data_IF_176370932299
#
_entry.id   IF_176370932299
#
_cell.length_a   1.000
_cell.length_b   1.000
_cell.length_c   1.000
_cell.angle_alpha   90.00
_cell.angle_beta   90.00
_cell.angle_gamma   90.00
#
_symmetry.space_group_name_H-M   'P 1'
#
loop_
_entity.id
_entity.type
_entity.pdbx_description
1 polymer ?
#
# COMPACT_ATOMS: atom_id res chain seq x y z
N UNK A 1 12.39 -24.09 8.70
CA UNK A 1 11.26 -23.72 8.80
C UNK A 1 11.55 -21.82 8.65
N UNK A 2 10.48 -20.94 7.49
CA UNK A 2 10.94 -19.34 7.32
C UNK A 2 9.54 -19.55 7.97
N UNK A 3 9.38 -17.88 8.37
CA UNK A 3 8.90 -17.27 9.25
C UNK A 3 9.03 -15.87 8.34
N UNK A 4 7.57 -15.84 7.90
CA UNK A 4 7.48 -14.19 7.44
C UNK A 4 6.80 -13.07 8.52
N UNK A 5 7.46 -12.16 8.37
CA UNK A 5 7.00 -10.52 8.73
C UNK A 5 6.51 -9.47 7.72
N UNK A 6 5.29 -9.38 7.69
CA UNK A 6 4.72 -8.61 6.41
C UNK A 6 4.38 -7.17 6.99
N UNK A 7 5.12 -5.78 5.96
CA UNK A 7 4.80 -4.50 6.50
C UNK A 7 3.74 -3.93 5.19
N UNK A 8 3.00 -3.47 5.56
CA UNK A 8 2.22 -2.82 4.67
C UNK A 8 0.59 -1.86 5.13
N UNK A 9 0.62 -1.71 4.04
CA UNK A 9 -1.15 -0.68 4.41
C UNK A 9 -1.90 -0.89 3.23
N UNK A 10 -1.32 -1.71 1.85
CA UNK A 10 -2.13 -1.28 0.78
C UNK A 10 -2.94 -3.01 0.83
N UNK A 11 -4.19 -3.28 0.85
CA UNK A 11 -5.27 -4.22 0.99
C UNK A 11 -4.58 -5.30 0.15
N UNK A 12 -4.39 -5.04 -1.14
CA UNK A 12 -4.70 -5.83 -2.52
C UNK A 12 -3.12 -6.43 -2.42
N UNK A 13 -2.12 -6.05 -2.26
CA UNK A 13 -0.55 -6.86 -2.63
C UNK A 13 -0.55 -7.02 -1.44
N UNK A 14 -0.57 -6.92 -0.06
CA UNK A 14 -0.37 -7.11 1.23
C UNK A 14 -1.25 -8.81 1.61
N UNK A 15 -2.70 -8.69 0.69
CA UNK A 15 -3.12 -9.97 0.99
C UNK A 15 -2.69 -11.29 -0.13
N UNK A 16 -2.10 -11.03 -0.91
CA UNK A 16 -1.81 -11.63 -1.97
C UNK A 16 -0.48 -12.20 -1.12
N UNK A 17 0.53 -11.43 -0.89
CA UNK A 17 1.88 -12.17 0.05
C UNK A 17 1.43 -12.97 0.95
N UNK A 18 0.64 -12.87 1.90
CA UNK A 18 0.18 -13.65 2.87
C UNK A 18 -0.49 -15.26 1.95
N UNK A 19 -1.01 -15.22 1.44
CA UNK A 19 -1.91 -16.69 0.65
C UNK A 19 -0.42 -17.08 0.14
N UNK A 20 0.56 -16.70 -0.57
CA UNK A 20 1.15 -16.56 -1.63
C UNK A 20 2.63 -17.71 -0.33
N UNK A 21 2.53 -16.62 0.66
CA UNK A 21 3.47 -17.39 1.50
C UNK A 21 3.59 -18.70 2.10
N UNK A 22 1.66 -18.91 3.05
CA UNK A 22 1.19 -19.64 3.21
C UNK A 22 1.25 -21.07 1.90
N UNK A 23 1.33 -20.82 1.39
CA UNK A 23 0.95 -21.91 -0.09
C UNK A 23 1.80 -22.30 -0.44
N UNK A 24 3.57 -21.74 -0.35
CA UNK A 24 5.02 -21.71 -0.56
C UNK A 24 5.48 -22.23 0.75
N UNK A 25 4.70 -22.80 1.84
CA UNK A 25 5.27 -23.50 3.34
C UNK A 25 5.93 -23.04 4.18
N UNK A 26 5.80 -21.57 4.21
CA UNK A 26 5.62 -20.69 5.25
C UNK A 26 5.15 -21.08 6.55
N UNK A 27 5.89 -21.17 7.74
CA UNK A 27 5.75 -21.99 8.87
C UNK A 27 5.14 -20.82 10.02
N UNK A 28 5.13 -19.38 9.44
CA UNK A 28 4.07 -18.77 10.39
C UNK A 28 4.26 -17.37 9.67
N UNK A 29 3.13 -16.54 9.23
CA UNK A 29 2.77 -15.11 8.41
C UNK A 29 2.86 -14.40 9.41
N UNK A 30 3.43 -13.22 9.88
CA UNK A 30 3.04 -12.08 10.61
C UNK A 30 2.61 -10.95 10.16
N UNK A 31 1.47 -10.59 9.55
CA UNK A 31 1.51 -9.23 9.14
C UNK A 31 1.29 -7.92 10.00
N UNK A 32 1.94 -6.91 9.68
CA UNK A 32 2.38 -5.43 10.94
C UNK A 32 1.77 -4.48 10.26
N UNK A 33 0.77 -3.63 10.70
CA UNK A 33 0.10 -2.46 10.51
C UNK A 33 0.65 -1.49 11.78
N UNK A 34 0.58 -0.14 11.06
CA UNK A 34 1.10 0.86 11.27
C UNK A 34 -0.37 1.70 11.66
N UNK A 35 -1.16 0.94 11.25
CA UNK A 35 -2.53 1.94 11.68
C UNK A 35 -3.18 1.22 12.31
N UNK A 36 -4.34 1.58 13.27
CA UNK A 36 -4.91 1.10 14.19
C UNK A 36 -5.94 -0.34 13.74
N UNK A 37 -6.29 -1.01 14.57
CA UNK A 37 -6.93 -1.69 14.07
C UNK A 37 -8.77 -1.24 13.59
N UNK A 38 -8.99 -1.64 12.07
CA UNK A 38 -10.70 -0.85 12.19
C UNK A 38 -10.98 -1.76 12.99
N UNK A 39 -12.42 -1.20 13.16
CA UNK A 39 -13.71 -1.60 13.84
C UNK A 39 -14.02 -2.79 13.00
N UNK A 40 -15.22 -3.63 13.70
CA UNK A 40 -15.82 -5.15 13.22
C UNK A 40 -17.02 -4.42 12.76
N UNK A 41 -17.77 -4.94 11.61
CA UNK A 41 -18.88 -3.85 11.18
C UNK A 41 -18.91 -2.36 10.99
N UNK A 42 -19.92 -2.33 11.48
CA UNK A 42 -20.48 -0.89 10.93
C UNK A 42 -19.53 0.04 11.93
N UNK A 43 -18.93 1.00 11.12
CA UNK A 43 -18.42 2.46 11.67
C UNK A 43 -19.07 3.74 11.22
N UNK A 44 -19.27 4.05 12.22
CA UNK A 44 -19.99 5.50 12.29
C UNK A 44 -18.98 6.97 11.84
N UNK A 45 -18.47 6.72 11.85
CA UNK A 45 -17.05 7.46 11.49
C UNK A 45 -17.11 7.48 9.87
N UNK A 46 -17.38 6.44 8.98
CA UNK A 46 -17.23 6.42 7.53
C UNK A 46 -18.57 6.00 7.11
N UNK A 47 -20.00 6.81 7.13
CA UNK A 47 -21.19 6.13 6.64
C UNK A 47 -21.14 6.86 5.36
N UNK A 48 -22.28 5.45 4.74
CA UNK A 48 -22.39 5.70 3.32
C UNK A 48 -22.75 7.21 2.67
N UNK A 49 -22.00 7.88 1.72
CA UNK A 49 -21.55 7.33 0.76
C UNK A 49 -19.92 6.77 0.91
N UNK A 50 -19.47 7.35 1.87
CA UNK A 50 -17.84 6.76 2.50
C UNK A 50 -17.53 5.81 2.43
N UNK A 51 -16.18 5.54 1.49
CA UNK A 51 -15.69 4.07 1.74
C UNK A 51 -15.45 3.72 3.32
N UNK A 52 -16.27 2.54 3.69
CA UNK A 52 -16.19 1.76 5.03
C UNK A 52 -14.79 1.52 5.26
N UNK A 53 -14.18 2.05 6.36
CA UNK A 53 -13.59 1.79 7.06
C UNK A 53 -13.68 0.50 7.95
N UNK A 54 -13.31 -0.37 8.24
CA UNK A 54 -13.97 -1.36 8.66
C UNK A 54 -12.68 -2.69 8.27
N UNK A 55 -12.66 -3.32 9.58
CA UNK A 55 -11.88 -4.49 9.41
C UNK A 55 -12.51 -5.71 8.41
N UNK A 56 -11.51 -5.74 7.18
CA UNK A 56 -11.69 -6.77 6.36
C UNK A 56 -10.57 -8.30 6.29
N UNK A 57 -11.23 -9.41 6.23
CA UNK A 57 -10.97 -10.36 6.36
C UNK A 57 -10.92 -10.83 4.89
N UNK A 58 -10.01 -11.15 4.47
CA UNK A 58 -9.70 -12.03 2.42
C UNK A 58 -9.64 -13.36 3.08
N UNK A 59 -9.64 -14.42 1.96
CA UNK A 59 -9.42 -15.44 1.83
C UNK A 59 -7.92 -15.96 2.04
N UNK A 60 -7.10 -15.09 1.90
CA UNK A 60 -5.18 -15.33 2.57
C UNK A 60 -5.47 -15.26 3.61
N UNK A 61 -5.63 -14.48 4.35
CA UNK A 61 -6.14 -14.07 5.79
C UNK A 61 -6.41 -15.36 6.85
N UNK A 62 -7.34 -16.25 5.50
CA UNK A 62 -8.27 -17.37 6.62
C UNK A 62 -7.05 -18.96 6.27
N UNK A 63 -6.38 -18.38 5.27
CA UNK A 63 -5.44 -19.20 5.23
C UNK A 63 -4.38 -19.55 6.20
N UNK A 64 -4.08 -18.61 7.15
CA UNK A 64 -3.84 -18.44 8.50
C UNK A 64 -2.65 -17.19 8.88
N UNK A 65 -3.01 -16.11 9.39
CA UNK A 65 -1.29 -15.09 9.30
C UNK A 65 -1.57 -14.65 10.83
N UNK A 66 -1.10 -14.10 11.75
CA UNK A 66 -1.12 -13.48 12.69
C UNK A 66 -1.20 -12.00 12.90
N UNK A 67 -2.39 -10.89 12.40
CA UNK A 67 -2.33 -9.80 12.33
C UNK A 67 -2.14 -8.63 13.38
N UNK A 68 -1.22 -7.71 13.08
CA UNK A 68 -0.74 -7.00 14.50
C UNK A 68 -0.79 -5.72 13.70
N UNK A 69 -1.31 -4.31 15.12
CA UNK A 69 -2.18 -3.29 14.86
C UNK A 69 -1.54 -2.26 15.40
N UNK A 70 -1.15 -1.03 14.57
CA UNK A 70 -0.53 0.10 15.75
C UNK A 70 1.10 -0.18 15.68
N UNK A 71 1.67 -0.83 14.97
CA UNK A 71 3.29 -0.94 15.06
C UNK A 71 3.94 -0.37 13.58
N UNK A 72 4.95 0.05 14.04
CA UNK A 72 5.54 0.89 13.07
C UNK A 72 6.90 -0.08 13.18
N UNK A 73 7.82 -0.86 11.95
CA UNK A 73 9.08 -1.57 11.67
C UNK A 73 9.99 -0.17 11.92
N UNK A 74 10.79 -0.20 12.63
CA UNK A 74 11.49 0.78 12.78
C UNK A 74 13.36 0.23 12.19
N UNK A 75 13.43 -0.66 12.27
CA UNK A 75 14.99 -1.27 11.70
C UNK A 75 14.44 -3.04 11.09
N UNK A 76 15.26 -3.16 10.17
CA UNK A 76 15.51 -4.77 10.30
C UNK A 76 16.87 -5.49 10.97
N UNK A 77 16.60 -6.39 11.39
CA UNK A 77 17.90 -7.20 12.41
C UNK A 77 18.70 -7.82 11.35
N UNK A 78 19.74 -8.44 11.09
CA UNK A 78 20.34 -9.10 10.63
C UNK A 78 21.78 -9.68 11.44
N UNK A 79 21.83 -10.87 11.06
CA UNK A 79 22.70 -11.67 11.15
C UNK A 79 23.46 -12.68 10.16
N UNK A 80 24.99 -12.40 10.09
CA UNK A 80 25.92 -13.13 8.72
C UNK A 80 25.13 -12.37 7.29
N UNK A 81 24.57 -11.90 7.08
CA UNK A 81 23.95 -11.57 5.69
C UNK A 81 22.84 -11.76 5.28
N UNK A 82 22.05 -12.35 6.25
CA UNK A 82 20.55 -12.42 6.74
C UNK A 82 19.70 -11.91 7.77
N UNK A 83 18.23 -11.64 7.33
CA UNK A 83 17.19 -11.09 8.41
C UNK A 83 16.80 -12.09 8.97
N UNK A 84 16.79 -12.10 10.67
CA UNK A 84 16.33 -12.60 11.72
C UNK A 84 15.81 -11.81 12.14
N UNK A 85 14.89 -11.24 11.65
CA UNK A 85 13.85 -10.30 12.91
C UNK A 85 13.62 -9.07 12.21
N UNK A 86 12.53 -8.56 12.74
CA UNK A 86 12.19 -6.98 12.48
C UNK A 86 11.85 -6.17 13.75
N UNK A 87 12.20 -5.15 14.37
CA UNK A 87 12.16 -4.68 15.16
C UNK A 87 10.91 -3.47 14.77
N UNK A 88 10.12 -3.53 15.94
CA UNK A 88 8.69 -2.79 16.15
C UNK A 88 8.67 -2.12 16.87
N UNK A 89 7.90 -0.64 16.80
CA UNK A 89 7.36 0.50 17.85
C UNK A 89 6.18 0.07 18.34
N UNK A 90 4.91 0.25 19.44
CA UNK A 90 3.95 0.60 19.16
C UNK A 90 3.95 2.21 19.29
N UNK A 91 2.60 2.11 18.79
CA UNK A 91 2.40 3.70 17.84
C UNK A 91 0.64 4.21 18.67
N UNK A 92 0.71 5.02 18.85
CA UNK A 92 -0.63 5.88 18.90
C UNK A 92 -0.77 6.47 18.21
N UNK A 93 -2.10 6.93 17.45
CA UNK A 93 -2.60 7.47 16.36
C UNK A 93 -3.70 8.57 17.78
N UNK A 94 -3.06 9.62 17.25
CA UNK A 94 -4.09 10.94 17.88
C UNK A 94 -4.84 11.71 16.62
N UNK A 95 -6.45 11.98 17.37
CA UNK A 95 -7.38 12.12 16.40
C UNK A 95 -6.79 13.20 15.89
N UNK A 96 -7.34 14.09 14.82
CA UNK A 96 -7.44 14.83 13.88
C UNK A 96 -7.92 16.34 15.27
N UNK A 97 -7.18 17.33 15.16
CA UNK A 97 -7.64 18.45 15.50
C UNK A 97 -7.88 19.51 14.77
N UNK A 98 -8.61 20.50 14.60
CA UNK A 98 -9.12 21.26 13.42
C UNK A 98 -8.87 21.37 12.40
N UNK A 99 -9.21 20.41 11.95
CA UNK A 99 -8.76 19.99 9.93
C UNK A 99 -7.56 19.51 10.02
N UNK A 100 -6.76 19.12 10.78
CA UNK A 100 -4.90 18.69 10.82
C UNK A 100 -5.51 17.11 10.59
N UNK A 101 -4.24 16.37 9.47
CA UNK A 101 -4.50 15.05 9.86
C UNK A 101 -4.42 13.96 10.95
N UNK A 102 -4.61 12.90 11.36
CA UNK A 102 -4.07 12.54 12.82
C UNK A 102 -2.81 12.26 12.60
N UNK A 103 -2.46 12.88 13.88
CA UNK A 103 -0.58 12.25 13.92
C UNK A 103 -0.29 11.12 14.78
N UNK A 104 1.16 10.67 14.01
CA UNK A 104 1.47 9.45 14.68
C UNK A 104 2.55 9.70 15.94
N UNK A 105 2.20 9.26 17.25
CA UNK A 105 3.42 9.57 18.23
C UNK A 105 3.56 7.91 18.50
N UNK A 106 4.83 7.77 19.16
CA UNK A 106 5.69 6.42 19.41
C UNK A 106 5.16 6.88 20.92
N UNK A 107 5.34 5.13 21.33
CA UNK A 107 4.47 4.87 22.60
C UNK A 107 5.97 4.32 23.47
N UNK A 108 7.00 4.59 22.57
CA UNK A 108 8.49 4.06 23.32
C UNK A 108 8.74 2.51 23.45
N UNK A 109 7.48 1.56 23.33
CA UNK A 109 7.40 0.31 23.55
C UNK A 109 8.02 -0.44 22.13
N UNK A 110 9.34 -1.19 22.56
CA UNK A 110 9.59 -1.63 21.32
C UNK A 110 9.94 -3.31 21.66
N UNK A 111 9.65 -3.75 20.59
CA UNK A 111 9.78 -5.40 20.92
C UNK A 111 10.70 -5.85 19.20
N UNK A 112 10.98 -7.21 19.00
CA UNK A 112 12.07 -8.05 17.82
C UNK A 112 10.45 -8.83 17.57
N UNK A 113 10.49 -8.70 16.59
CA UNK A 113 9.68 -9.99 15.63
C UNK A 113 10.41 -10.66 14.84
N UNK A 114 10.72 -12.22 15.70
CA UNK A 114 11.59 -12.57 14.79
C UNK A 114 11.20 -13.20 13.75
N UNK A 115 11.80 -13.51 12.59
CA UNK A 115 11.41 -13.62 10.71
C UNK A 115 12.81 -13.89 10.05
N UNK A 116 12.86 -14.77 9.30
CA UNK A 116 13.51 -15.67 8.11
C UNK A 116 13.95 -14.65 6.93
N UNK A 117 12.03 -13.74 6.81
CA UNK A 117 11.86 -12.92 5.41
C UNK A 117 11.60 -12.07 6.12
N UNK A 118 11.47 -10.39 5.07
CA UNK A 118 10.56 -9.61 5.34
C UNK A 118 10.01 -8.81 4.05
N UNK A 119 8.95 -8.90 3.95
CA UNK A 119 8.31 -8.47 2.57
C UNK A 119 7.81 -6.72 3.00
N UNK A 120 7.96 -6.16 1.95
CA UNK A 120 7.56 -4.60 2.18
C UNK A 120 6.44 -4.56 1.10
N UNK A 121 5.14 -4.42 1.51
CA UNK A 121 4.01 -5.04 0.88
C UNK A 121 3.27 -3.38 1.42
N UNK A 122 3.75 -1.90 1.71
CA UNK A 122 3.44 -1.20 1.90
C UNK A 122 2.71 -0.10 0.39
N UNK A 123 2.63 -0.68 -0.34
CA UNK A 123 2.25 0.24 -1.58
C UNK A 123 3.35 0.73 -2.29
N UNK A 124 2.89 1.83 -2.93
CA UNK A 124 3.80 2.38 -4.14
C UNK A 124 3.68 3.94 -3.92
N UNK A 125 4.91 5.19 -4.42
CA UNK A 125 5.01 6.16 -3.62
C UNK A 125 4.14 6.95 -5.10
N UNK A 126 4.65 6.60 -5.90
CA UNK A 126 4.36 7.11 -6.95
C UNK A 126 5.32 6.32 -8.55
N UNK A 127 4.59 6.21 -9.96
CA UNK A 127 5.42 5.64 -11.03
C UNK A 127 6.99 6.62 -11.25
N UNK A 128 7.66 5.85 -11.72
CA UNK A 128 8.91 6.86 -12.16
C UNK A 128 8.37 7.03 -13.78
N UNK A 129 8.97 8.55 -14.05
CA UNK A 129 8.74 9.15 -15.33
C UNK A 129 10.17 9.91 -15.46
N UNK A 130 10.67 9.14 -16.67
CA UNK A 130 11.48 10.18 -17.20
C UNK A 130 11.53 11.07 -17.76
N UNK A 131 12.22 12.37 -18.35
CA UNK A 131 11.52 13.06 -19.09
C UNK A 131 11.45 12.26 -20.48
N UNK A 132 10.33 12.49 -20.96
CA UNK A 132 9.75 11.78 -22.56
C UNK A 132 9.90 13.61 -23.16
N UNK A 133 10.01 12.77 -24.58
CA UNK A 133 10.13 14.16 -25.59
C UNK A 133 8.61 14.57 -25.94
N UNK A 134 8.54 15.80 -26.02
CA UNK A 134 7.05 16.48 -26.10
C UNK A 134 6.44 15.81 -26.92
N UNK A 135 6.36 14.96 -27.41
CA UNK A 135 5.21 14.10 -28.45
C UNK A 135 5.18 12.83 -27.82
N UNK A 136 5.49 12.74 -26.23
CA UNK A 136 5.35 11.60 -25.65
C UNK A 136 4.42 11.69 -24.64
N UNK A 137 3.04 11.19 -24.67
CA UNK A 137 2.07 11.63 -24.07
C UNK A 137 1.43 9.89 -22.60
N UNK A 138 1.89 10.37 -21.41
CA UNK A 138 1.60 8.95 -20.35
C UNK A 138 0.08 9.44 -20.02
N UNK A 139 -0.58 8.17 -19.56
CA UNK A 139 -1.87 7.95 -19.26
C UNK A 139 -2.04 6.88 -18.02
N UNK A 140 -2.91 7.18 -17.36
CA UNK A 140 -3.56 5.78 -16.37
C UNK A 140 -2.42 5.56 -15.57
N UNK A 141 -2.27 4.77 -14.94
CA UNK A 141 -1.35 4.11 -14.05
C UNK A 141 0.07 4.47 -14.44
N UNK A 142 0.32 4.32 -15.56
CA UNK A 142 2.45 4.81 -16.02
C UNK A 142 2.21 6.21 -15.66
N UNK A 143 1.24 7.04 -15.57
CA UNK A 143 1.11 8.60 -15.24
C UNK A 143 1.29 9.23 -13.62
N UNK A 144 0.03 8.31 -12.81
CA UNK A 144 -0.20 8.72 -11.93
C UNK A 144 -0.16 7.50 -10.60
N UNK A 145 0.34 6.45 -10.95
CA UNK A 145 0.20 5.36 -10.07
C UNK A 145 -0.64 4.26 -9.79
N UNK A 146 -0.58 3.17 -10.19
CA UNK A 146 -1.60 1.85 -9.59
C UNK A 146 -3.25 3.25 -8.88
N UNK A 147 -4.22 2.68 -9.39
CA UNK A 147 -5.59 3.33 -9.51
C UNK A 147 -6.62 1.72 -9.50
N UNK A 148 -7.82 2.71 -9.37
CA UNK A 148 -9.04 2.16 -10.23
C UNK A 148 -8.92 2.07 -11.65
N UNK A 149 -9.19 0.95 -12.25
CA UNK A 149 -9.75 0.97 -14.01
C UNK A 149 -10.35 2.54 -14.32
N UNK A 150 -11.58 2.50 -13.38
CA UNK A 150 -12.11 3.74 -13.77
C UNK A 150 -11.46 4.91 -14.39
N UNK A 151 -10.60 5.32 -13.47
CA UNK A 151 -9.69 6.21 -13.30
C UNK A 151 -8.47 6.42 -14.04
N UNK A 152 -7.99 5.21 -14.96
CA UNK A 152 -7.00 4.95 -15.79
C UNK A 152 -7.75 4.59 -17.15
N UNK A 153 -9.02 4.67 -17.18
CA UNK A 153 -9.50 5.10 -18.32
C UNK A 153 -10.35 6.72 -18.74
N UNK A 154 -10.85 7.28 -17.33
CA UNK A 154 -11.13 8.69 -17.69
C UNK A 154 -9.89 9.44 -17.95
N UNK A 155 -8.18 9.12 -17.33
CA UNK A 155 -7.57 9.69 -17.67
C UNK A 155 -7.01 9.26 -19.05
N UNK A 156 -7.17 8.23 -20.01
CA UNK A 156 -6.74 7.96 -21.01
C UNK A 156 -7.52 9.17 -22.07
N UNK A 157 -8.88 9.12 -21.87
CA UNK A 157 -9.69 9.83 -22.63
C UNK A 157 -9.55 11.43 -22.63
N UNK A 158 -8.68 11.60 -21.00
CA UNK A 158 -7.95 13.13 -20.95
C UNK A 158 -6.97 13.44 -22.12
N UNK A 159 -5.79 12.51 -22.01
CA UNK A 159 -4.95 12.46 -23.06
C UNK A 159 -5.47 12.34 -24.22
N UNK A 160 -6.28 11.79 -24.78
CA UNK A 160 -6.49 11.51 -26.24
C UNK A 160 -6.88 12.82 -26.73
N UNK A 161 -7.69 13.28 -25.79
CA UNK A 161 -7.76 14.96 -26.50
C UNK A 161 -6.87 15.89 -26.03
N UNK A 162 -5.91 15.32 -25.62
CA UNK A 162 -4.59 16.18 -25.59
C UNK A 162 -3.94 15.90 -26.58
N UNK A 163 -3.60 14.32 -26.80
CA UNK A 163 -2.87 14.62 -28.66
C UNK A 163 -3.71 14.80 -29.86
N UNK A 164 -5.28 15.03 -29.46
CA UNK A 164 -5.57 15.65 -30.43
C UNK A 164 -5.40 16.97 -31.17
N UNK A 165 -5.48 17.71 -30.13
CA UNK A 165 -4.91 19.09 -29.71
C UNK A 165 -3.56 19.22 -30.20
N UNK A 166 -2.85 18.29 -29.64
CA UNK A 166 -1.25 17.93 -30.90
C UNK A 166 -1.14 17.98 -32.24
N UNK A 167 -1.82 17.54 -32.43
CA UNK A 167 -2.03 16.85 -33.72
C UNK A 167 -2.76 18.14 -34.76
N UNK A 168 -3.62 18.76 -34.31
CA UNK A 168 -4.63 19.81 -35.72
C UNK A 168 -3.27 20.50 -35.87
N UNK A 169 -2.37 21.51 -35.37
CA UNK A 169 -1.82 22.01 -36.19
C UNK A 169 -0.52 21.36 -37.39
N UNK A 170 -0.06 20.60 -36.88
CA UNK A 170 0.35 19.36 -38.01
C UNK A 170 -0.90 18.91 -39.05
N UNK A 171 -1.67 19.11 -38.89
CA UNK A 171 -3.08 18.76 -39.86
C UNK A 171 -3.13 19.84 -41.33
N UNK A 172 -2.87 21.11 -40.46
CA UNK A 172 -3.18 22.39 -40.99
C UNK A 172 -2.04 22.78 -42.23
N UNK A 173 -0.31 22.17 -41.48
CA UNK A 173 0.63 22.72 -42.14
C UNK A 173 1.23 21.25 -43.33
N UNK A 174 0.15 20.18 -43.47
CA UNK A 174 0.15 19.62 -44.78
C UNK A 174 -1.06 19.68 -45.70
N UNK A 175 -1.37 20.81 -45.98
CA UNK A 175 -2.68 21.22 -47.19
C UNK A 175 -1.66 22.78 -47.87
#
# INVERSE_FOLDING_TARGET
>A
EIRLSLVGSEMCIRDSCIGTSIRQGAVSVTQIEIMPQPPIGHNPDTPWPQWPVVLKTTSSHEEGCTRRWSLASTRFIGKNGKVCGVEVEEVEWLPATDGNRPTMKSTGKKEVIEADMVLLAMGFLKPEQPKFAENVFVAGDAAHGASLVVRALADGRRVATEIDRYLEPLKENKK
#
